data_IF_647345039174
#
_entry.id   IF_647345039174
#
_cell.length_a   1.000
_cell.length_b   1.000
_cell.length_c   1.000
_cell.angle_alpha   90.00
_cell.angle_beta   90.00
_cell.angle_gamma   90.00
#
_symmetry.space_group_name_H-M   'P 1'
#
loop_
_entity.id
_entity.type
_entity.pdbx_description
1 polymer ?
#
# COMPACT_ATOMS: atom_id res chain seq x y z
N UNK A 1 14.63 4.68 -14.66
CA UNK A 1 13.62 6.21 -13.67
C UNK A 1 12.83 4.78 -12.86
N UNK A 2 12.26 5.51 -11.73
CA UNK A 2 11.45 4.77 -11.63
C UNK A 2 9.97 6.03 -11.27
N UNK A 3 9.21 5.07 -11.22
CA UNK A 3 7.85 6.10 -11.52
C UNK A 3 6.39 4.95 -10.29
N UNK A 4 5.71 5.71 -9.08
CA UNK A 4 4.93 5.35 -8.54
C UNK A 4 3.92 5.84 -8.52
N UNK A 5 2.88 5.49 -8.95
CA UNK A 5 1.40 6.17 -8.89
C UNK A 5 0.30 5.32 -8.46
N UNK A 6 -0.67 6.00 -7.74
CA UNK A 6 -1.68 5.75 -7.46
C UNK A 6 -3.71 6.07 -8.30
N UNK A 7 -4.39 5.42 -8.74
CA UNK A 7 -5.54 5.78 -9.35
C UNK A 7 -6.69 5.06 -8.60
N UNK A 8 -7.91 5.78 -8.77
CA UNK A 8 -8.73 5.27 -7.88
C UNK A 8 -9.65 4.60 -9.06
N UNK A 9 -10.44 3.65 -9.21
CA UNK A 9 -11.40 2.87 -10.75
C UNK A 9 -12.23 2.54 -10.11
N UNK A 10 -13.66 2.62 -10.18
CA UNK A 10 -14.51 2.20 -10.08
C UNK A 10 -14.50 2.00 -8.01
N UNK A 11 -14.38 0.65 -7.73
CA UNK A 11 -14.28 -0.22 -6.24
C UNK A 11 -13.11 -0.15 -5.34
N UNK A 12 -12.23 0.08 -6.66
CA UNK A 12 -10.60 -0.41 -6.38
C UNK A 12 -9.76 0.67 -6.43
N UNK A 13 -8.45 0.84 -5.62
CA UNK A 13 -7.33 1.45 -5.91
C UNK A 13 -6.20 1.02 -6.62
N UNK A 14 -6.29 1.43 -8.05
CA UNK A 14 -4.97 0.73 -8.64
C UNK A 14 -3.59 1.44 -8.42
N UNK A 15 -2.40 0.73 -7.43
CA UNK A 15 -0.74 1.29 -7.42
C UNK A 15 -0.97 0.58 -8.84
N UNK A 16 0.24 1.68 -9.42
CA UNK A 16 0.75 1.48 -10.52
C UNK A 16 2.34 1.74 -10.26
N UNK A 17 3.13 0.81 -10.96
CA UNK A 17 4.61 1.00 -10.69
C UNK A 17 5.47 0.42 -12.07
N UNK A 18 6.41 2.19 -12.18
CA UNK A 18 7.44 1.48 -13.67
C UNK A 18 8.97 1.71 -13.28
N UNK A 19 9.87 0.96 -13.45
CA UNK A 19 11.25 1.28 -13.49
C UNK A 19 11.74 0.64 -14.52
N UNK A 20 12.54 1.30 -14.70
CA UNK A 20 13.80 0.82 -15.94
C UNK A 20 14.92 0.46 -14.97
N UNK A 21 15.87 -0.76 -15.43
CA UNK A 21 16.82 -0.84 -14.57
C UNK A 21 18.09 -0.96 -15.02
N UNK A 22 18.15 -0.85 -16.48
CA UNK A 22 18.60 -0.50 -17.47
C UNK A 22 18.68 0.24 -18.53
N UNK A 23 19.47 1.81 -19.20
CA UNK A 23 19.81 2.13 -19.50
C UNK A 23 19.27 1.56 -21.21
N UNK A 24 18.33 1.86 -21.84
CA UNK A 24 18.04 1.33 -23.03
C UNK A 24 16.99 -0.28 -23.34
N UNK A 25 16.61 -0.86 -21.99
CA UNK A 25 15.66 -1.53 -22.00
C UNK A 25 14.43 -0.79 -21.79
N UNK A 26 13.44 -1.73 -22.22
CA UNK A 26 12.20 -1.16 -21.66
C UNK A 26 11.91 -1.41 -20.40
N UNK A 27 10.85 -0.26 -19.48
CA UNK A 27 10.62 -0.29 -18.63
C UNK A 27 10.01 -1.52 -17.73
N UNK A 28 9.93 -2.24 -16.96
CA UNK A 28 9.60 -3.14 -16.20
C UNK A 28 7.79 -2.03 -15.53
N UNK A 29 6.68 -2.42 -15.79
CA UNK A 29 5.58 -2.04 -15.51
C UNK A 29 4.78 -2.94 -14.84
N UNK A 30 4.07 -2.86 -13.59
CA UNK A 30 3.15 -3.65 -12.96
C UNK A 30 2.07 -2.75 -12.29
N UNK A 31 0.81 -3.72 -11.90
CA UNK A 31 0.21 -2.90 -11.50
C UNK A 31 -0.35 -3.64 -10.12
N UNK A 32 -1.42 -3.28 -8.77
CA UNK A 32 -1.53 -4.12 -7.85
C UNK A 32 -3.26 -3.53 -7.60
N UNK A 33 -4.00 -4.33 -7.64
CA UNK A 33 -5.28 -3.96 -7.09
C UNK A 33 -5.60 -3.86 -5.66
N UNK A 34 -6.47 -3.10 -5.19
CA UNK A 34 -6.37 -3.21 -3.73
C UNK A 34 -8.39 -2.36 -3.96
N UNK A 35 -9.00 -3.45 -2.89
CA UNK A 35 -10.02 -2.97 -2.57
C UNK A 35 -10.19 -1.73 -1.55
N UNK A 36 -10.93 -1.02 -2.34
CA UNK A 36 -11.46 0.00 -1.53
C UNK A 36 -12.24 -0.19 0.25
N UNK A 37 -11.47 0.32 0.96
CA UNK A 37 -11.85 0.18 2.34
C UNK A 37 -12.64 1.68 2.40
N UNK A 38 -13.95 1.53 3.21
CA UNK A 38 -15.29 2.57 3.11
C UNK A 38 -14.97 2.88 4.18
N UNK A 39 -13.80 3.78 3.97
CA UNK A 39 -13.55 5.18 5.21
C UNK A 39 -12.78 6.11 5.05
N UNK A 40 -12.69 6.78 5.57
CA UNK A 40 -11.37 7.98 5.30
C UNK A 40 -10.31 8.09 6.62
N UNK A 41 -9.08 8.35 6.13
CA UNK A 41 -7.80 8.00 7.02
C UNK A 41 -7.15 9.14 6.76
N UNK A 42 -6.15 9.78 7.43
CA UNK A 42 -5.48 10.93 7.77
C UNK A 42 -3.96 9.92 7.91
N UNK A 43 -3.10 10.59 7.00
CA UNK A 43 -1.60 9.86 6.95
C UNK A 43 -1.00 8.64 5.96
N UNK A 44 -2.07 8.39 5.57
CA UNK A 44 -2.15 7.25 4.44
C UNK A 44 -1.09 7.38 3.22
N UNK A 45 -0.68 8.58 2.84
CA UNK A 45 0.27 8.90 1.63
C UNK A 45 1.76 9.01 2.38
N UNK A 46 1.75 9.24 3.73
CA UNK A 46 2.93 9.38 4.28
C UNK A 46 3.53 8.37 4.51
N UNK A 47 2.35 7.02 5.39
CA UNK A 47 3.23 6.21 5.80
C UNK A 47 2.82 5.22 4.05
N UNK A 48 2.51 5.17 3.18
CA UNK A 48 2.55 4.24 1.63
C UNK A 48 4.00 5.03 1.22
N UNK A 49 5.01 6.09 1.55
CA UNK A 49 5.85 6.88 1.24
C UNK A 49 6.70 6.34 1.74
N UNK A 50 6.62 6.36 3.06
CA UNK A 50 7.98 5.23 4.20
C UNK A 50 7.94 4.53 4.04
N UNK A 51 6.51 3.46 3.67
CA UNK A 51 7.14 1.99 3.84
C UNK A 51 7.67 1.15 2.41
N UNK A 52 7.08 2.12 1.15
CA UNK A 52 7.58 1.79 0.03
C UNK A 52 9.71 2.19 0.01
N UNK A 53 9.98 3.19 0.83
CA UNK A 53 11.02 3.51 0.70
C UNK A 53 11.75 2.61 1.64
N UNK A 54 11.00 2.12 2.77
CA UNK A 54 11.89 1.07 3.03
C UNK A 54 12.00 -0.22 2.84
N UNK A 55 11.17 -0.26 2.14
CA UNK A 55 10.69 -1.95 0.96
C UNK A 55 11.97 -1.61 0.10
N UNK A 56 11.77 -0.41 -0.80
CA UNK A 56 12.76 -0.72 -2.11
C UNK A 56 14.34 -0.71 -1.39
N UNK A 57 14.19 0.17 -0.36
CA UNK A 57 15.89 -0.43 -0.16
C UNK A 57 15.92 -1.76 0.57
N UNK A 58 15.52 -2.35 1.03
CA UNK A 58 15.42 -3.93 1.21
C UNK A 58 15.31 -4.93 0.08
N UNK A 59 14.62 -4.47 -1.29
CA UNK A 59 14.44 -4.86 -2.38
C UNK A 59 14.76 -4.41 -3.41
N UNK A 60 15.80 -4.00 -3.97
CA UNK A 60 16.42 -2.38 -4.39
C UNK A 60 16.11 -2.89 -6.56
N UNK A 61 16.02 -4.16 -6.47
CA UNK A 61 15.80 -4.85 -7.74
C UNK A 61 14.74 -5.64 -8.15
N UNK A 62 13.58 -5.01 -7.11
CA UNK A 62 12.19 -5.78 -7.20
C UNK A 62 11.27 -4.80 -6.52
N UNK A 63 11.02 -3.91 -7.49
CA UNK A 63 10.22 -2.81 -7.13
C UNK A 63 8.68 -2.88 -6.73
N UNK A 64 8.33 -4.37 -7.25
CA UNK A 64 7.06 -4.96 -7.51
C UNK A 64 6.89 -5.93 -6.48
N UNK A 65 7.94 -6.35 -5.82
CA UNK A 65 8.47 -7.17 -4.25
C UNK A 65 7.88 -6.02 -3.12
N UNK A 66 8.44 -5.07 -3.56
CA UNK A 66 8.26 -4.31 -2.44
C UNK A 66 7.53 -3.80 -2.43
N UNK A 67 6.31 -3.02 -3.83
CA UNK A 67 5.11 -2.33 -3.51
C UNK A 67 3.99 -3.04 -2.35
N UNK A 68 4.43 -4.67 -3.33
CA UNK A 68 3.42 -6.29 -2.32
C UNK A 68 3.71 -5.88 -0.92
N UNK A 69 5.01 -5.75 -0.42
CA UNK A 69 5.13 -5.32 0.69
C UNK A 69 4.26 -4.41 1.79
N UNK A 70 4.74 -2.70 1.15
CA UNK A 70 3.96 -1.63 1.35
C UNK A 70 2.46 -1.98 1.31
N UNK A 71 1.85 -2.22 0.13
CA UNK A 71 0.26 -1.72 0.30
C UNK A 71 -0.21 -3.64 0.96
N UNK A 72 0.47 -4.45 0.85
CA UNK A 72 -0.26 -5.27 2.51
C UNK A 72 -0.20 -4.51 3.76
N UNK A 73 1.24 -4.41 3.94
CA UNK A 73 1.05 -3.39 5.48
C UNK A 73 0.44 -2.79 5.48
N UNK A 74 0.00 -1.71 4.69
CA UNK A 74 -1.13 -0.22 4.49
C UNK A 74 -2.18 -0.98 4.67
N UNK A 75 -2.82 -1.85 3.63
CA UNK A 75 -4.37 -2.99 4.06
C UNK A 75 -4.34 -3.74 5.29
N UNK A 76 -3.39 -4.08 5.60
CA UNK A 76 -3.46 -4.68 7.55
C UNK A 76 -4.30 -3.73 8.11
N UNK A 77 -2.73 -3.01 8.05
CA UNK A 77 -3.03 -1.49 9.11
C UNK A 77 -4.26 -0.78 9.21
N UNK A 78 -4.50 -0.53 7.90
CA UNK A 78 -6.61 0.09 7.78
C UNK A 78 -7.48 -0.55 8.35
N UNK A 79 -7.60 -2.09 8.45
CA UNK A 79 -8.43 -2.79 8.47
C UNK A 79 -8.11 -2.94 9.92
N UNK A 80 -7.19 -2.95 10.57
CA UNK A 80 -7.20 -2.71 11.64
C UNK A 80 -7.86 -1.20 12.46
N UNK A 81 -7.10 -0.15 11.86
CA UNK A 81 -7.79 0.86 12.35
C UNK A 81 -8.94 0.72 12.33
N UNK A 82 -9.95 -0.07 11.43
CA UNK A 82 -11.33 0.43 10.85
C UNK A 82 -12.08 -0.55 12.61
N UNK A 83 -11.23 -1.47 12.40
CA UNK A 83 -11.76 -2.77 13.23
C UNK A 83 -11.71 -2.14 15.04
N UNK A 84 -10.54 -1.08 15.27
CA UNK A 84 -10.57 -0.71 16.58
C UNK A 84 -11.24 0.09 16.84
N UNK A 85 -11.63 1.41 15.88
CA UNK A 85 -13.08 2.37 16.18
C UNK A 85 -14.37 2.01 15.97
N UNK A 86 -14.83 0.45 15.42
CA UNK A 86 -15.79 -0.30 15.58
C UNK A 86 -15.94 -0.77 16.80
N UNK A 87 -14.99 -1.33 17.50
CA UNK A 87 -14.82 -2.03 18.67
C UNK A 87 -15.33 -1.09 19.98
N UNK A 88 -15.39 0.33 19.87
CA UNK A 88 -15.78 1.25 20.72
C UNK A 88 -17.10 1.85 20.26
N UNK A 89 -17.61 1.25 19.37
CA UNK A 89 -19.01 1.69 18.85
C UNK A 89 -18.86 2.70 17.70
N UNK A 90 -17.54 3.40 17.32
CA UNK A 90 -17.29 4.38 16.77
C UNK A 90 -17.91 4.26 15.21
N UNK A 91 -18.38 5.36 14.34
CA UNK A 91 -18.82 4.98 13.03
C UNK A 91 -17.66 5.51 12.34
N UNK A 92 -16.98 4.75 11.49
CA UNK A 92 -15.81 4.65 10.71
C UNK A 92 -16.01 5.78 9.66
N UNK A 93 -17.45 6.02 9.05
CA UNK A 93 -17.80 6.58 8.30
C UNK A 93 -17.60 8.06 8.15
N UNK A 94 -17.71 8.21 10.41
CA UNK A 94 -18.35 9.67 10.33
C UNK A 94 -17.13 10.66 10.48
N UNK A 95 -16.17 10.23 10.03
CA UNK A 95 -14.75 11.02 9.81
C UNK A 95 -13.96 10.60 9.49
N UNK A 96 -12.72 11.12 9.24
CA UNK A 96 -11.34 10.91 8.79
C UNK A 96 -10.80 9.84 9.86
N UNK A 97 -10.47 8.82 9.99
CA UNK A 97 -10.14 7.93 11.41
C UNK A 97 -8.49 8.58 11.35
N UNK A 98 -7.43 8.04 12.16
CA UNK A 98 -6.64 8.01 12.93
C UNK A 98 -5.55 6.90 12.58
N UNK A 99 -4.81 6.98 12.10
CA UNK A 99 -3.75 5.39 11.78
C UNK A 99 -3.46 4.87 13.24
N UNK A 100 -3.96 3.68 13.30
CA UNK A 100 -3.32 2.62 14.63
C UNK A 100 -1.61 2.34 14.31
N UNK A 101 -0.89 3.43 14.08
CA UNK A 101 0.76 2.53 13.44
C UNK A 101 1.00 1.82 14.66
N UNK A 102 1.08 2.18 15.81
CA UNK A 102 1.84 1.39 17.05
C UNK A 102 1.37 -0.27 17.37
N UNK A 103 0.09 -0.02 17.21
CA UNK A 103 -1.17 -1.30 17.35
C UNK A 103 -0.71 -2.25 16.08
N UNK A 104 -0.45 -1.98 14.69
CA UNK A 104 -0.03 -2.39 13.79
C UNK A 104 1.46 -2.51 13.16
N UNK A 105 2.26 -2.72 14.37
CA UNK A 105 3.71 -2.81 14.46
C UNK A 105 4.08 -3.52 13.25
N UNK A 106 3.51 -4.96 14.49
CA UNK A 106 3.68 -6.99 13.24
C UNK A 106 3.37 -6.82 12.02
N UNK A 107 2.37 -5.60 11.78
CA UNK A 107 2.24 -5.97 10.31
C UNK A 107 2.76 -4.99 9.01
N UNK A 108 3.43 -3.93 10.23
CA UNK A 108 4.37 -3.27 9.45
C UNK A 108 6.06 -3.74 8.90
N UNK A 109 6.73 -4.98 10.20
CA UNK A 109 7.64 -5.21 10.34
C UNK A 109 7.70 -6.77 9.45
N UNK A 110 6.55 -7.41 9.46
CA UNK A 110 6.20 -8.95 8.98
C UNK A 110 4.87 -8.92 8.50
N UNK A 111 4.97 -8.44 7.33
CA UNK A 111 3.51 -8.42 6.34
C UNK A 111 3.31 -9.60 6.15
N UNK A 112 2.30 -9.87 5.84
CA UNK A 112 1.68 -10.77 4.86
C UNK A 112 1.27 -10.47 3.70
N UNK A 113 1.64 -11.07 2.24
CA UNK A 113 1.72 -10.23 1.39
C UNK A 113 0.04 -11.06 0.98
N UNK A 114 -0.97 -10.35 1.15
CA UNK A 114 -2.11 -10.38 0.76
C UNK A 114 -2.48 -9.80 -0.82
N UNK A 115 -1.77 -8.85 -1.52
CA UNK A 115 -2.17 -8.12 -2.71
C UNK A 115 -0.76 -7.83 -3.67
N UNK A 116 -1.02 -9.19 -4.53
CA UNK A 116 -0.17 -9.29 -5.89
C UNK A 116 0.35 -8.23 -6.76
N UNK A 117 1.05 -8.16 -7.43
CA UNK A 117 1.84 -7.48 -8.39
C UNK A 117 1.61 -8.08 -9.64
N UNK A 118 0.68 -7.60 -10.92
CA UNK A 118 0.16 -8.02 -12.10
C UNK A 118 1.58 -7.32 -13.05
N UNK A 119 2.39 -8.28 -13.59
CA UNK A 119 3.45 -7.26 -14.93
C UNK A 119 2.19 -7.00 -16.07
N UNK A 120 2.71 -6.23 -16.76
CA UNK A 120 2.51 -5.72 -18.00
C UNK A 120 2.89 -6.48 -19.09
N UNK A 121 2.33 -6.95 -19.93
CA UNK A 121 2.67 -7.57 -20.74
C UNK A 121 3.28 -7.20 -22.13
#
# INVERSE_FOLDING_TARGET
MVVITSVHIEDNLLLIGSHQKEKGQPPEQFRIVIPKIPAYFTGTGDLTTALLLGWSNKYPDNLDRASELAVSSLQALLYRTVNDYKTVGFDPQSSSLEIRLIQSRDDICNPQVNYKAEKYN
#
